data_IF_453493069117
#
_entry.id   IF_453493069117
#
_cell.length_a   1.000
_cell.length_b   1.000
_cell.length_c   1.000
_cell.angle_alpha   90.00
_cell.angle_beta   90.00
_cell.angle_gamma   90.00
#
_symmetry.space_group_name_H-M   'P 1'
#
loop_
_entity.id
_entity.type
_entity.pdbx_description
1 polymer ?
#
# COMPACT_ATOMS: atom_id res chain seq x y z
N UNK A 1 13.68 -7.59 16.60
CA UNK A 1 12.74 -6.70 15.66
C UNK A 1 12.44 -5.52 16.11
N UNK A 2 13.16 -4.43 15.84
CA UNK A 2 13.16 -3.39 15.78
C UNK A 2 12.42 -2.49 15.23
N UNK A 3 11.23 -2.16 14.82
CA UNK A 3 10.72 -1.54 14.09
C UNK A 3 10.52 0.47 15.08
N UNK A 4 11.07 0.88 14.76
CA UNK A 4 12.10 2.35 14.88
C UNK A 4 10.17 3.43 14.24
N UNK A 5 9.80 3.95 15.38
CA UNK A 5 8.61 4.49 15.27
C UNK A 5 9.07 5.70 14.65
N UNK A 6 8.26 5.80 13.41
CA UNK A 6 8.37 6.80 12.80
C UNK A 6 6.71 8.41 13.50
N UNK A 7 8.24 9.11 14.24
CA UNK A 7 7.57 10.43 14.60
C UNK A 7 7.03 11.41 14.31
N UNK A 8 6.21 12.48 14.54
CA UNK A 8 5.85 13.33 13.54
C UNK A 8 6.93 14.39 13.05
N UNK A 9 7.59 13.99 13.66
CA UNK A 9 8.76 15.31 13.65
C UNK A 9 9.72 14.60 12.34
N UNK A 10 9.57 13.27 12.01
CA UNK A 10 10.60 12.73 11.31
C UNK A 10 9.93 12.59 9.78
N UNK A 11 9.01 13.46 9.36
CA UNK A 11 8.14 13.78 8.73
C UNK A 11 8.46 15.02 7.56
N UNK A 12 9.44 15.59 7.32
CA UNK A 12 9.67 16.78 7.06
C UNK A 12 8.52 17.79 6.39
N UNK A 13 8.50 17.21 5.49
CA UNK A 13 7.64 17.78 4.47
C UNK A 13 5.76 17.25 3.99
N UNK A 14 4.88 17.06 4.59
CA UNK A 14 3.32 17.15 4.68
C UNK A 14 2.94 16.04 3.69
N UNK A 15 1.72 15.83 3.48
CA UNK A 15 1.14 14.66 2.34
C UNK A 15 1.86 14.09 1.69
N UNK A 16 2.68 14.55 1.12
CA UNK A 16 3.52 14.42 -0.46
C UNK A 16 5.05 13.44 0.12
N UNK A 17 5.28 13.59 1.06
CA UNK A 17 6.70 13.20 1.37
C UNK A 17 6.01 11.82 2.22
N UNK A 18 5.11 11.63 2.99
CA UNK A 18 4.46 10.07 3.28
C UNK A 18 4.57 9.26 2.08
N UNK A 19 4.14 9.62 1.34
CA UNK A 19 3.89 9.07 -0.34
C UNK A 19 5.22 8.45 -0.66
N UNK A 20 6.07 8.93 -0.26
CA UNK A 20 7.69 8.59 -0.76
C UNK A 20 8.14 7.57 0.29
N UNK A 21 8.26 8.03 1.52
CA UNK A 21 9.04 6.76 2.55
C UNK A 21 7.52 5.36 2.56
N UNK A 22 6.25 5.63 2.65
CA UNK A 22 5.47 4.37 2.60
C UNK A 22 4.75 3.99 1.62
N UNK A 23 4.08 3.07 1.53
CA UNK A 23 3.44 1.98 0.86
C UNK A 23 2.17 1.89 1.06
N UNK A 24 1.17 1.99 0.36
CA UNK A 24 -0.53 2.36 0.54
C UNK A 24 -0.99 1.06 -0.76
N UNK A 25 -1.35 -0.44 0.15
CA UNK A 25 -2.38 -1.02 -0.47
C UNK A 25 -2.70 -2.08 0.02
N UNK A 26 -3.51 -3.04 -0.52
CA UNK A 26 -4.37 -3.63 -0.32
C UNK A 26 -3.66 -5.31 -0.64
N UNK A 27 -4.44 -6.22 0.74
CA UNK A 27 -4.13 -7.80 0.24
C UNK A 27 -5.09 -8.14 -0.99
N UNK A 28 -4.55 -9.44 -1.30
CA UNK A 28 -5.51 -9.67 -2.56
C UNK A 28 -5.65 -11.14 -2.68
N UNK A 29 -6.93 -11.41 -2.55
CA UNK A 29 -7.32 -12.74 -2.38
C UNK A 29 -7.03 -14.00 -3.20
N UNK A 30 -6.42 -14.91 -2.36
CA UNK A 30 -7.35 -15.77 -1.10
C UNK A 30 -6.42 -15.29 -0.19
N UNK A 31 -5.41 -14.19 -0.04
CA UNK A 31 -4.34 -13.76 1.45
C UNK A 31 -4.49 -12.89 1.79
N UNK A 32 -6.16 -12.79 2.67
CA UNK A 32 -6.58 -12.00 3.28
C UNK A 32 -6.42 -12.15 5.06
N UNK A 33 -5.72 -11.60 5.60
CA UNK A 33 -5.75 -11.60 6.91
C UNK A 33 -7.22 -11.27 7.75
N UNK A 34 -8.13 -10.57 7.12
CA UNK A 34 -9.30 -10.28 7.30
C UNK A 34 -10.34 -10.53 6.49
N UNK A 35 -11.83 -9.72 6.43
CA UNK A 35 -13.02 -10.26 6.10
C UNK A 35 -13.46 -8.89 5.30
N UNK A 36 -12.83 -7.81 5.74
CA UNK A 36 -13.64 -6.42 5.21
C UNK A 36 -12.33 -5.69 4.30
N UNK A 37 -12.34 -4.87 3.90
CA UNK A 37 -11.60 -3.96 2.82
C UNK A 37 -10.68 -3.31 3.47
N UNK A 38 -9.39 -4.02 4.15
CA UNK A 38 -8.56 -3.33 5.06
C UNK A 38 -7.22 -2.90 3.95
N UNK A 39 -6.71 -1.57 4.32
CA UNK A 39 -5.87 -0.83 3.54
C UNK A 39 -4.86 -0.33 4.47
N UNK A 40 -3.64 -1.03 3.69
CA UNK A 40 -2.25 -0.83 4.50
C UNK A 40 -1.60 0.17 4.16
N UNK A 41 -0.97 1.17 5.31
CA UNK A 41 -0.05 2.17 5.32
C UNK A 41 1.27 1.63 5.89
N UNK A 42 2.70 1.47 5.25
CA UNK A 42 3.60 0.40 5.36
C UNK A 42 4.75 1.52 5.50
N UNK A 43 5.35 2.02 5.93
CA UNK A 43 6.74 2.38 6.35
C UNK A 43 7.46 2.85 7.22
N UNK A 44 8.63 3.17 7.21
CA UNK A 44 9.45 3.57 5.90
C UNK A 44 10.00 2.38 5.15
N UNK A 45 9.59 2.66 3.67
CA UNK A 45 9.75 1.51 2.72
C UNK A 45 11.51 0.72 2.99
N UNK A 46 12.22 1.78 3.33
CA UNK A 46 13.53 1.10 3.43
C UNK A 46 13.99 0.69 4.60
N UNK A 47 13.23 0.63 5.38
CA UNK A 47 13.05 -0.41 6.91
C UNK A 47 12.20 -1.33 6.79
N UNK A 48 11.41 -1.72 5.43
CA UNK A 48 11.07 -2.88 5.63
C UNK A 48 11.78 -3.88 5.21
N UNK A 49 12.38 -4.86 6.04
CA UNK A 49 12.54 -6.23 5.69
C UNK A 49 11.47 -7.01 4.92
N UNK A 50 12.28 -7.65 4.00
CA UNK A 50 11.26 -8.56 2.76
C UNK A 50 10.42 -9.84 3.79
N UNK A 51 9.48 -8.61 3.35
CA UNK A 51 7.78 -9.53 3.84
C UNK A 51 7.23 -9.98 2.35
N UNK A 52 6.88 -11.38 2.25
CA UNK A 52 6.02 -11.97 1.02
C UNK A 52 4.67 -11.17 0.68
N UNK A 53 4.05 -10.87 1.98
CA UNK A 53 2.76 -10.38 2.29
C UNK A 53 2.62 -9.01 1.31
N UNK A 54 3.73 -8.58 1.81
CA UNK A 54 3.86 -6.90 1.33
C UNK A 54 4.82 -6.76 0.31
N UNK A 55 5.24 -7.46 -0.56
CA UNK A 55 6.07 -7.42 -1.73
C UNK A 55 5.33 -7.67 -3.36
N UNK A 56 4.96 -6.97 -3.89
CA UNK A 56 4.29 -6.52 -5.48
C UNK A 56 4.58 -7.40 -6.10
N UNK A 57 5.63 -8.17 -6.16
CA UNK A 57 6.19 -9.30 -6.77
C UNK A 57 5.38 -10.57 -6.87
N UNK A 58 5.21 -10.75 -5.71
CA UNK A 58 3.98 -11.68 -5.85
C UNK A 58 2.43 -12.00 -5.58
N UNK A 59 2.37 -10.68 -5.98
CA UNK A 59 0.84 -10.06 -6.71
C UNK A 59 -0.37 -10.27 -5.27
N UNK A 60 0.47 -10.45 -4.36
CA UNK A 60 -0.44 -10.38 -2.49
C UNK A 60 -0.90 -9.21 -2.41
N UNK A 61 0.05 -8.08 -2.78
CA UNK A 61 -0.36 -6.62 -2.48
C UNK A 61 -0.16 -6.09 -3.28
N UNK A 62 -2.00 -5.50 -3.40
CA UNK A 62 -1.87 -4.59 -4.33
C UNK A 62 -1.70 -3.05 -4.17
N UNK A 63 -0.88 -2.41 -4.90
CA UNK A 63 -0.51 -0.35 -4.26
C UNK A 63 -2.34 -0.30 -4.79
N UNK A 64 -2.35 0.79 -4.10
CA UNK A 64 -3.93 1.72 -3.68
C UNK A 64 -4.01 2.48 -5.23
N UNK A 65 -2.69 2.98 -6.13
CA UNK A 65 -2.66 3.75 -7.28
C UNK A 65 -3.36 2.81 -8.41
N UNK A 66 -2.36 1.26 -8.82
CA UNK A 66 -3.06 0.54 -9.32
C UNK A 66 -4.73 -0.01 -9.62
N UNK A 67 -4.93 -0.05 -8.09
CA UNK A 67 -6.85 -0.61 -8.01
C UNK A 67 -7.07 1.18 -8.93
N UNK A 68 -7.07 2.16 -8.02
CA UNK A 68 -7.50 3.26 -8.59
C UNK A 68 -7.37 3.70 -10.07
N UNK A 69 -6.75 2.95 -10.98
CA UNK A 69 -6.70 2.75 -12.06
C UNK A 69 -7.07 1.75 -12.98
N UNK A 70 -6.90 0.42 -12.27
CA UNK A 70 -8.53 -0.22 -13.17
C UNK A 70 -9.55 -0.10 -12.47
N UNK A 71 -9.62 0.38 -11.63
CA UNK A 71 -11.22 0.94 -11.64
C UNK A 71 -11.60 2.36 -12.37
N UNK A 72 -10.92 3.25 -12.75
CA UNK A 72 -11.03 3.92 -13.66
C UNK A 72 -11.50 3.99 -15.24
N UNK A 73 -10.29 2.78 -15.20
CA UNK A 73 -10.84 1.63 -16.69
C UNK A 73 -12.01 0.75 -16.54
N UNK A 74 -12.61 0.21 -15.98
CA UNK A 74 -13.23 -0.24 -15.71
C UNK A 74 -14.67 0.78 -16.15
N UNK A 75 -14.92 1.44 -15.31
CA UNK A 75 -16.00 2.71 -15.38
C UNK A 75 -15.95 3.54 -16.71
N UNK A 76 -14.80 3.43 -17.56
CA UNK A 76 -14.95 3.57 -18.97
C UNK A 76 -15.64 2.55 -20.01
N UNK A 77 -14.79 1.74 -20.01
CA UNK A 77 -15.54 0.60 -20.43
C UNK A 77 -17.21 -0.28 -20.03
N UNK A 78 -17.97 0.29 -18.65
CA UNK A 78 -18.84 0.16 -18.40
C UNK A 78 -19.96 1.43 -19.59
N UNK A 79 -19.31 1.91 -19.82
CA UNK A 79 -19.83 3.22 -20.31
C UNK A 79 -20.13 3.40 -22.00
N UNK A 80 -19.07 2.51 -22.62
CA UNK A 80 -19.79 2.24 -23.85
C UNK A 80 -20.38 1.07 -24.04
#
# INVERSE_FOLDING_TARGET
>A
MNAKYLTHEDIPLGKLWLCFICRFGFHWPPFNSVHHLHMHILGPKQLMSFNLMFDPRFHIFRKVSRVLDDLKKLKIERKK
#
